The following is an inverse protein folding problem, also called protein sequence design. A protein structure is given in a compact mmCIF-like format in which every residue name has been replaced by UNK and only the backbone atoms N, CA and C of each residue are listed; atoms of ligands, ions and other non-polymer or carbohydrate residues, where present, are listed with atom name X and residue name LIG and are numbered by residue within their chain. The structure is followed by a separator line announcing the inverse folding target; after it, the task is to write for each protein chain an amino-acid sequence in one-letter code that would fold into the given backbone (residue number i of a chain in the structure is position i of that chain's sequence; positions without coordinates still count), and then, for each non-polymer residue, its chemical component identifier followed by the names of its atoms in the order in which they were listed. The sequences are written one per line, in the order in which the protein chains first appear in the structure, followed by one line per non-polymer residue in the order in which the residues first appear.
data_IF_204511824762
#
_entry.id   IF_204511824762
#
_cell.length_a   1.000
_cell.length_b   1.000
_cell.length_c   1.000
_cell.angle_alpha   90.00
_cell.angle_beta   90.00
_cell.angle_gamma   90.00
#
_symmetry.space_group_name_H-M   'P 1'
#
loop_
_entity.id
_entity.type
_entity.pdbx_description
1 polymer ?
#
# COMPACT_ATOMS: atom_id res chain seq x y z
N UNK A 1 -3.07 -9.57 -11.47
CA UNK A 1 -1.62 -10.27 -10.90
C UNK A 1 -0.96 -9.29 -11.17
N UNK A 2 -0.09 -8.75 -12.04
CA UNK A 2 0.70 -7.60 -12.79
C UNK A 2 0.40 -6.13 -11.46
N UNK A 3 -1.14 -5.29 -11.96
CA UNK A 3 -1.47 -4.49 -11.39
C UNK A 3 -1.54 -4.45 -9.46
N UNK A 4 -2.14 -5.84 -8.84
CA UNK A 4 -1.73 -5.97 -8.00
C UNK A 4 -0.42 -5.48 -7.31
N UNK A 5 0.21 -6.12 -7.95
CA UNK A 5 2.07 -6.82 -7.89
C UNK A 5 2.81 -5.20 -7.52
N UNK A 6 2.48 -4.26 -8.61
CA UNK A 6 2.96 -2.74 -8.70
C UNK A 6 2.19 -1.95 -7.49
N UNK A 7 0.71 -2.30 -7.27
CA UNK A 7 0.26 -1.77 -6.52
C UNK A 7 0.86 -1.79 -4.78
N UNK A 8 1.38 -2.91 -4.69
CA UNK A 8 1.81 -3.47 -3.35
C UNK A 8 2.97 -2.96 -2.95
N UNK A 9 3.78 -3.40 -4.47
CA UNK A 9 5.70 -3.10 -4.00
C UNK A 9 5.44 -1.15 -3.38
N UNK A 10 4.40 -0.45 -4.29
CA UNK A 10 4.43 0.64 -4.09
C UNK A 10 4.11 1.46 -2.59
N UNK A 11 2.83 0.46 -2.15
CA UNK A 11 2.60 0.76 -0.95
C UNK A 11 3.11 0.44 -0.10
N UNK A 12 4.27 -1.10 0.00
CA UNK A 12 4.78 -1.32 0.83
C UNK A 12 6.63 -0.11 0.99
N UNK A 13 6.67 0.19 0.07
CA UNK A 13 7.94 1.21 -0.52
C UNK A 13 7.61 2.29 0.32
N UNK A 14 6.19 2.57 0.58
CA UNK A 14 6.06 3.98 1.07
C UNK A 14 6.18 3.42 2.84
N UNK A 15 5.34 2.26 3.22
CA UNK A 15 5.02 1.62 4.93
C UNK A 15 6.45 1.36 5.33
N UNK A 16 7.34 0.59 4.67
CA UNK A 16 8.86 1.16 5.22
C UNK A 16 9.77 2.52 5.08
N UNK A 17 9.15 2.91 5.30
CA UNK A 17 9.71 4.78 5.83
C UNK A 17 8.67 5.33 7.04
N UNK A 18 7.49 4.32 6.92
CA UNK A 18 6.76 4.84 8.80
C UNK A 18 7.32 4.86 9.84
N UNK A 19 6.77 5.37 11.02
CA UNK A 19 7.24 4.71 12.28
C UNK A 19 6.80 3.54 12.25
N UNK A 20 5.96 3.05 11.75
CA UNK A 20 5.23 1.62 12.36
C UNK A 20 5.87 0.78 11.48
N UNK A 21 7.17 0.89 10.79
CA UNK A 21 7.77 0.21 10.18
C UNK A 21 9.30 -0.20 10.73
N UNK A 22 9.06 1.11 11.82
CA UNK A 22 10.29 0.89 12.79
C UNK A 22 10.84 -0.27 13.72
N UNK A 23 12.09 -0.60 13.54
CA UNK A 23 12.73 -1.94 14.18
C UNK A 23 12.58 -2.24 15.64
N UNK A 24 12.61 -0.91 16.38
CA UNK A 24 12.29 -0.52 17.76
C UNK A 24 10.88 -0.81 18.31
N UNK A 25 9.84 -1.41 17.16
CA UNK A 25 8.40 -1.13 17.54
C UNK A 25 8.56 -3.12 17.53
N UNK A 26 8.34 -3.59 18.66
CA UNK A 26 8.52 -5.27 19.15
C UNK A 26 7.13 -5.24 18.99
N UNK A 27 5.95 -5.38 19.07
CA UNK A 27 4.50 -5.48 18.91
C UNK A 27 3.54 -3.94 18.27
N UNK A 28 3.04 -4.82 17.17
CA UNK A 28 2.14 -3.72 16.42
C UNK A 28 0.95 -5.10 15.78
N UNK A 29 0.14 -4.09 15.39
CA UNK A 29 -1.85 -5.13 14.79
C UNK A 29 -1.44 -5.18 13.46
N UNK A 30 -0.24 -4.44 12.97
CA UNK A 30 -0.76 -4.66 11.51
C UNK A 30 0.61 -5.39 11.01
N UNK A 31 1.17 -5.83 11.53
CA UNK A 31 2.61 -6.82 11.54
C UNK A 31 2.70 -8.01 11.15
N UNK A 32 3.01 -8.45 10.15
CA UNK A 32 2.89 -10.17 9.96
C UNK A 32 4.06 -10.83 10.59
N UNK A 33 4.03 -11.83 10.27
CA UNK A 33 4.84 -12.53 10.38
C UNK A 33 6.33 -12.47 9.95
N UNK A 34 6.90 -12.19 9.01
CA UNK A 34 7.40 -11.66 7.59
C UNK A 34 8.27 -10.56 7.91
N UNK A 35 7.23 -9.88 9.15
CA UNK A 35 7.99 -8.27 9.56
C UNK A 35 7.31 -6.96 8.36
N UNK A 36 6.57 -7.39 7.71
CA UNK A 36 5.83 -6.62 6.69
C UNK A 36 4.69 -5.82 7.85
N UNK A 37 4.34 -4.40 7.66
CA UNK A 37 3.13 -3.92 8.43
C UNK A 37 2.19 -3.78 7.15
N UNK A 38 1.06 -3.80 7.06
CA UNK A 38 -0.01 -3.84 6.22
C UNK A 38 -1.26 -3.27 6.86
N UNK A 39 -1.38 -2.01 6.43
CA UNK A 39 -2.70 -1.43 6.84
C UNK A 39 -3.01 -0.58 5.26
N UNK A 40 -4.18 -0.02 6.26
CA UNK A 40 -5.08 0.15 4.95
C UNK A 40 -4.99 1.79 3.81
N UNK A 41 -4.24 2.22 4.22
CA UNK A 41 -3.37 3.20 3.16
C UNK A 41 -2.31 4.15 3.81
N UNK A 42 -1.09 3.75 3.31
CA UNK A 42 0.31 4.88 3.69
C UNK A 42 0.00 6.21 3.38
N UNK A 43 -0.59 6.20 2.32
CA UNK A 43 -0.28 7.93 1.34
C UNK A 43 -1.25 9.18 2.16
N UNK A 44 -0.72 9.95 1.80
CA UNK A 44 -1.95 11.45 2.05
C UNK A 44 -3.14 10.90 1.22
N UNK A 45 -4.20 11.22 1.79
CA UNK A 45 -5.53 11.00 0.90
C UNK A 45 -5.78 11.86 -0.22
N UNK A 46 -5.22 13.22 -0.38
CA UNK A 46 -5.32 14.08 -1.31
C UNK A 46 -4.94 13.59 -2.57
N UNK A 47 -3.52 12.52 -2.65
CA UNK A 47 -2.69 11.86 -3.21
C UNK A 47 -3.36 10.64 -3.81
N UNK A 48 -4.13 9.57 -2.80
CA UNK A 48 -4.86 8.52 -2.77
C UNK A 48 -6.00 9.51 -3.37
N UNK A 49 -7.07 10.12 -3.37
CA UNK A 49 -7.97 10.61 -3.88
C UNK A 49 -7.49 11.30 -5.24
N UNK A 50 -6.30 11.85 -5.95
CA UNK A 50 -5.65 11.57 -7.29
C UNK A 50 -5.65 10.64 -8.28
N UNK A 51 -5.34 9.87 -7.60
CA UNK A 51 -5.06 8.40 -8.66
C UNK A 51 -6.31 7.50 -8.36
N UNK A 52 -6.89 7.63 -7.90
CA UNK A 52 -8.49 6.99 -7.83
C UNK A 52 -9.90 7.55 -8.47
N UNK A 53 -9.89 9.21 -8.12
CA UNK A 53 -10.74 9.73 -8.55
C UNK A 53 -11.08 9.69 -10.42
N UNK A 54 -10.48 8.99 -10.75
CA UNK A 54 -11.14 8.74 -12.21
C UNK A 54 -10.59 7.01 -12.95
N UNK A 55 -11.58 6.57 -13.51
CA UNK A 55 -11.26 5.02 -13.93
C UNK A 55 -10.64 4.90 -14.80
N UNK A 56 -9.80 4.61 -14.96
CA UNK A 56 -9.14 4.27 -16.78
C UNK A 56 -9.78 2.88 -17.10
N UNK A 57 -10.45 2.80 -18.15
CA UNK A 57 -10.87 1.38 -18.75
C UNK A 57 -10.10 0.71 -19.50
N UNK A 58 -8.12 0.99 -19.80
CA UNK A 58 -7.80 0.22 -20.42
C UNK A 58 -6.81 -0.35 -19.20
N UNK A 59 -7.27 0.19 -18.13
CA UNK A 59 -6.80 -0.75 -16.71
C UNK A 59 -7.43 -1.92 -16.65
N UNK A 60 -8.49 -2.41 -17.15
CA UNK A 60 -9.38 -3.33 -17.05
C UNK A 60 -9.83 -4.22 -18.32
N UNK A 61 -9.83 -5.50 -18.17
CA UNK A 61 -10.55 -6.11 -18.97
C UNK A 61 -11.65 -6.88 -18.55
N UNK A 62 -13.18 -6.41 -19.99
CA UNK A 62 -14.22 -6.25 -19.66
C UNK A 62 -14.73 -7.68 -20.56
N UNK A 63 -15.39 -8.71 -20.07
CA UNK A 63 -15.82 -10.06 -20.50
C UNK A 63 -16.96 -9.55 -21.52
#
# INVERSE_FOLDING_TARGET
EAAYDAWFERNQAELRTMVWASPHIEHNYYRNANGEVHTLNPFRFVDYWAWTRTVDPDDYTFG
#
